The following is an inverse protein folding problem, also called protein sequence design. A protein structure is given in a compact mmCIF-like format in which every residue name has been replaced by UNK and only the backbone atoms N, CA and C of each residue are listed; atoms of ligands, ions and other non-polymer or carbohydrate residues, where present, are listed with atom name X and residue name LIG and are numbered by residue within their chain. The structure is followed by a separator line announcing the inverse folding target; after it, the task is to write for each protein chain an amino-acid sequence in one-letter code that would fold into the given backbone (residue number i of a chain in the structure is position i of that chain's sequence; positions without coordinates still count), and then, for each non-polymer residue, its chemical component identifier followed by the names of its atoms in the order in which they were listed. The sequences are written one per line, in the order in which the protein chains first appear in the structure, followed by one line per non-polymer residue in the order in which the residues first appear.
data_IF_868090738578
#
_entry.id   IF_868090738578
#
_cell.length_a   1.000
_cell.length_b   1.000
_cell.length_c   1.000
_cell.angle_alpha   90.00
_cell.angle_beta   90.00
_cell.angle_gamma   90.00
#
_symmetry.space_group_name_H-M   'P 1'
#
loop_
_entity.id
_entity.type
_entity.pdbx_description
1 polymer ?
#
# COMPACT_ATOMS: atom_id res chain seq x y z
N UNK A 1 -0.41 -4.81 20.75
CA UNK A 1 0.04 -4.45 19.43
C UNK A 1 -1.05 -5.70 19.29
N UNK A 2 -2.53 -5.75 18.44
CA UNK A 2 -2.91 -6.75 18.39
C UNK A 2 -2.86 -8.12 17.27
N UNK A 3 -3.12 -8.92 16.79
CA UNK A 3 -3.02 -9.69 15.89
C UNK A 3 -3.78 -9.94 15.01
N UNK A 4 -3.87 -10.18 13.49
CA UNK A 4 -4.89 -9.90 12.64
C UNK A 4 -6.31 -11.06 13.05
N UNK A 5 -5.74 -11.80 13.92
CA UNK A 5 -6.82 -13.10 14.27
C UNK A 5 -7.82 -12.37 15.60
N UNK A 6 -6.78 -11.77 16.62
CA UNK A 6 -7.76 -10.59 17.66
C UNK A 6 -8.67 -9.45 16.79
N UNK A 7 -8.11 -9.13 15.54
CA UNK A 7 -9.19 -8.10 15.15
C UNK A 7 -10.53 -8.73 14.43
N UNK A 8 -10.22 -10.20 13.99
CA UNK A 8 -11.47 -10.58 13.29
C UNK A 8 -12.19 -11.50 14.33
N UNK A 9 -11.72 -11.66 15.34
CA UNK A 9 -12.74 -11.53 16.59
C UNK A 9 -12.97 -10.69 17.47
N UNK A 10 -13.10 -10.01 17.65
CA UNK A 10 -13.86 -8.40 17.96
C UNK A 10 -14.43 -7.93 16.93
N UNK A 11 -14.09 -7.71 15.33
CA UNK A 11 -15.99 -7.48 14.52
C UNK A 11 -16.44 -8.52 14.59
N UNK A 12 -16.18 -9.85 15.06
CA UNK A 12 -17.36 -11.43 14.76
C UNK A 12 -18.23 -10.66 16.17
N UNK A 13 -17.38 -10.19 17.24
CA UNK A 13 -18.37 -10.01 18.44
C UNK A 13 -18.92 -8.75 18.30
N UNK A 14 -18.62 -7.93 17.92
CA UNK A 14 -19.57 -6.93 17.46
C UNK A 14 -20.33 -7.07 16.33
N UNK A 15 -20.49 -7.81 15.28
CA UNK A 15 -21.10 -8.30 14.18
C UNK A 15 -22.22 -9.06 15.13
N UNK A 16 -22.01 -9.95 15.80
CA UNK A 16 -22.98 -11.17 16.75
C UNK A 16 -23.40 -9.61 17.54
N UNK A 17 -23.44 -8.61 17.76
CA UNK A 17 -23.79 -7.77 19.25
C UNK A 17 -23.59 -8.39 20.67
N UNK A 18 -22.25 -8.87 20.47
CA UNK A 18 -21.83 -9.70 21.96
C UNK A 18 -20.86 -8.99 22.89
N UNK A 19 -20.56 -7.49 21.97
CA UNK A 19 -19.70 -6.20 22.54
C UNK A 19 -20.88 -4.82 21.92
N UNK A 20 -21.09 -4.03 22.74
CA UNK A 20 -21.42 -2.74 22.37
C UNK A 20 -20.87 -1.92 21.70
N UNK A 21 -21.10 -0.92 20.51
CA UNK A 21 -20.35 -0.29 19.79
C UNK A 21 -19.30 0.74 20.62
N UNK A 22 -19.78 1.07 21.32
CA UNK A 22 -18.79 1.65 22.63
C UNK A 22 -17.59 0.78 23.05
N UNK A 23 -18.09 -0.38 23.45
CA UNK A 23 -16.53 -1.30 23.79
C UNK A 23 -15.36 -1.35 22.38
N UNK A 24 -16.18 -1.69 21.65
CA UNK A 24 -15.51 -1.94 19.87
C UNK A 24 -14.40 -0.72 19.59
N UNK A 25 -15.13 0.83 19.89
CA UNK A 25 -14.31 1.71 19.65
C UNK A 25 -13.63 2.37 20.36
N UNK A 26 -13.64 1.78 22.07
CA UNK A 26 -12.63 2.17 23.00
C UNK A 26 -11.30 1.24 22.67
N UNK A 27 -12.00 -0.08 22.91
CA UNK A 27 -10.70 -1.10 22.00
C UNK A 27 -9.88 -1.03 20.59
N UNK A 28 -10.41 -0.14 19.94
CA UNK A 28 -9.88 -0.29 18.66
C UNK A 28 -8.94 0.98 18.91
N UNK A 29 -9.45 1.96 19.35
CA UNK A 29 -8.54 3.20 19.74
C UNK A 29 -7.52 2.69 20.46
N UNK A 30 -7.60 2.02 21.34
CA UNK A 30 -6.60 1.73 21.87
C UNK A 30 -5.23 0.93 21.17
N UNK A 31 -5.73 0.03 19.93
CA UNK A 31 -4.90 -0.62 19.42
C UNK A 31 -4.83 0.42 18.18
N UNK A 32 -5.46 0.48 17.66
CA UNK A 32 -4.69 1.63 16.37
C UNK A 32 -3.18 2.43 15.63
N UNK A 33 -2.87 3.13 17.02
CA UNK A 33 -0.99 3.42 16.62
C UNK A 33 -0.58 2.13 17.19
N UNK A 34 -0.90 0.90 17.93
CA UNK A 34 0.14 -0.05 18.41
C UNK A 34 -0.10 -1.13 17.21
N UNK A 35 -0.91 -0.89 16.01
CA UNK A 35 -1.32 -2.43 15.22
C UNK A 35 -0.31 -2.18 14.12
N UNK A 36 0.42 -2.92 13.51
CA UNK A 36 1.29 -3.10 12.31
C UNK A 36 0.07 -3.83 11.09
N UNK A 37 0.13 -2.43 10.46
CA UNK A 37 -0.19 -2.28 9.23
C UNK A 37 -0.47 -3.69 8.52
N UNK A 38 0.42 -4.43 8.29
CA UNK A 38 0.47 -5.77 8.01
C UNK A 38 -0.86 -6.41 8.91
N UNK A 39 -1.38 -6.17 10.43
CA UNK A 39 -2.16 -7.18 10.83
C UNK A 39 -3.10 -6.74 10.73
N UNK A 40 -3.54 -5.44 10.10
CA UNK A 40 -4.95 -4.72 9.89
C UNK A 40 -4.80 -3.93 8.08
N UNK A 41 -4.44 -5.05 7.50
CA UNK A 41 -4.78 -3.86 5.85
C UNK A 41 -5.77 -3.51 5.67
N UNK A 42 -7.14 -3.78 5.94
CA UNK A 42 -8.22 -3.35 5.82
C UNK A 42 -8.20 -1.50 6.47
N UNK A 43 -7.34 -1.74 7.14
CA UNK A 43 -8.14 -0.80 8.23
C UNK A 43 -9.36 -0.85 9.13
N UNK A 44 -9.85 -1.70 9.43
CA UNK A 44 -10.88 -2.58 10.23
C UNK A 44 -10.51 -1.93 11.86
N UNK A 45 -9.45 -1.28 12.25
CA UNK A 45 -9.86 -0.59 13.46
C UNK A 45 -9.93 1.07 13.37
N UNK A 46 -9.65 1.62 11.92
CA UNK A 46 -10.07 3.20 11.20
C UNK A 46 -11.76 2.68 11.84
N UNK A 47 -11.87 1.88 10.64
CA UNK A 47 -13.40 1.93 10.52
C UNK A 47 -13.91 1.53 11.75
N UNK A 48 -13.52 0.73 12.80
CA UNK A 48 -14.48 0.79 13.98
C UNK A 48 -14.32 2.19 14.54
N UNK A 49 -13.06 2.90 14.59
CA UNK A 49 -12.93 4.26 15.39
C UNK A 49 -13.91 5.34 14.82
N UNK A 50 -14.13 5.07 13.46
CA UNK A 50 -15.15 6.07 12.77
C UNK A 50 -16.28 5.81 13.01
N UNK A 51 -16.62 4.76 13.36
CA UNK A 51 -18.15 4.26 13.37
C UNK A 51 -19.01 5.10 13.98
N UNK A 52 -18.54 6.31 14.89
CA UNK A 52 -19.21 6.93 15.09
C UNK A 52 -19.67 8.70 14.76
N UNK A 53 -19.13 8.20 13.34
CA UNK A 53 -19.39 9.05 12.26
C UNK A 53 -21.29 9.02 12.04
N UNK A 54 -21.84 9.77 11.55
CA UNK A 54 -23.09 9.60 11.03
C UNK A 54 -23.42 8.95 10.19
N UNK A 55 -24.40 7.96 10.30
CA UNK A 55 -23.94 6.79 9.33
C UNK A 55 -24.71 7.40 7.33
N UNK A 56 -25.06 8.56 7.59
CA UNK A 56 -25.34 9.86 6.16
C UNK A 56 -24.38 9.63 5.65
N UNK A 57 -23.10 10.06 6.14
CA UNK A 57 -21.57 10.52 6.12
C UNK A 57 -20.49 9.08 5.97
N UNK A 58 -21.45 7.79 6.04
CA UNK A 58 -20.43 7.13 5.78
C UNK A 58 -20.79 6.56 3.87
N UNK A 59 -19.91 6.12 3.36
CA UNK A 59 -19.79 5.42 1.72
C UNK A 59 -20.75 4.34 2.03
N UNK A 60 -20.82 3.34 3.13
CA UNK A 60 -21.06 2.09 3.08
C UNK A 60 -21.52 2.04 4.79
N UNK A 61 -23.18 1.23 5.00
CA UNK A 61 -23.06 1.07 6.24
C UNK A 61 -22.11 0.29 6.97
N UNK A 62 -21.85 0.78 8.71
CA UNK A 62 -20.73 0.28 9.19
C UNK A 62 -20.48 -1.01 9.48
N UNK A 63 -21.69 -2.06 9.63
CA UNK A 63 -21.79 -3.54 9.27
C UNK A 63 -21.18 -4.33 8.17
N UNK A 64 -21.57 -3.84 6.89
CA UNK A 64 -21.34 -4.34 5.88
C UNK A 64 -19.82 -3.81 5.37
N UNK A 65 -19.21 -3.00 5.97
CA UNK A 65 -17.91 -2.17 5.85
C UNK A 65 -16.89 -3.29 6.56
N UNK A 66 -17.68 -3.46 7.74
CA UNK A 66 -16.75 -4.69 8.61
C UNK A 66 -16.73 -6.18 8.29
N UNK A 67 -17.94 -6.65 7.39
CA UNK A 67 -17.59 -7.58 6.87
C UNK A 67 -16.91 -7.47 5.81
N UNK A 68 -16.64 -6.50 4.97
CA UNK A 68 -15.84 -6.76 3.90
C UNK A 68 -14.38 -6.61 4.37
N UNK A 69 -13.87 -6.02 5.26
CA UNK A 69 -12.87 -5.75 6.06
C UNK A 69 -12.89 -7.10 7.26
N UNK A 70 -13.11 -8.02 7.70
CA UNK A 70 -12.91 -9.28 8.42
C UNK A 70 -12.73 -10.35 7.15
N UNK A 71 -13.21 -9.96 5.60
CA UNK A 71 -12.78 -10.94 4.72
C UNK A 71 -11.26 -11.05 4.08
N UNK A 72 -11.11 -9.62 4.30
CA UNK A 72 -9.71 -9.01 3.82
C UNK A 72 -8.84 -9.98 5.17
N UNK A 73 -9.09 -9.67 6.13
CA UNK A 73 -8.46 -10.03 7.36
C UNK A 73 -8.26 -11.98 7.25
N UNK A 74 -9.84 -12.15 6.91
CA UNK A 74 -9.17 -13.89 7.15
C UNK A 74 -8.50 -14.28 5.36
N UNK A 75 -8.27 -13.65 4.40
CA UNK A 75 -7.84 -14.22 3.28
C UNK A 75 -6.70 -13.69 3.32
N UNK A 76 -6.45 -12.42 3.92
CA UNK A 76 -4.69 -11.93 3.87
C UNK A 76 -4.28 -11.11 3.20
N UNK A 77 -3.42 -10.67 2.70
CA UNK A 77 -2.76 -9.71 2.02
C UNK A 77 -0.77 -9.75 1.99
N UNK A 78 0.04 -9.87 0.54
CA UNK A 78 1.15 -10.30 0.94
C UNK A 78 1.97 -8.81 1.16
N UNK A 79 1.78 -8.95 2.39
CA UNK A 79 2.71 -8.09 3.21
C UNK A 79 4.11 -8.15 3.23
N UNK A 80 4.84 -7.56 2.54
CA UNK A 80 6.49 -7.97 2.47
C UNK A 80 7.02 -6.89 3.51
N UNK A 81 6.90 -6.38 4.81
CA UNK A 81 7.01 -5.69 5.94
C UNK A 81 8.21 -6.32 6.61
N UNK A 82 8.55 -7.63 6.74
CA UNK A 82 9.09 -8.43 7.53
C UNK A 82 10.59 -8.25 6.74
N UNK A 83 11.02 -8.12 5.26
CA UNK A 83 11.71 -7.83 4.26
C UNK A 83 11.85 -6.91 3.82
N UNK A 84 11.46 -5.51 4.24
CA UNK A 84 12.05 -4.69 4.70
C UNK A 84 13.37 -4.15 5.12
N UNK A 85 14.28 -3.19 4.32
CA UNK A 85 15.30 -3.65 5.05
C UNK A 85 16.36 -4.48 4.31
N UNK A 86 15.78 -5.55 4.26
CA UNK A 86 16.72 -6.88 3.91
C UNK A 86 16.96 -6.83 2.33
N UNK A 87 15.41 -7.28 1.83
CA UNK A 87 15.75 -7.23 0.36
C UNK A 87 14.52 -7.01 -0.02
N UNK A 88 13.50 -6.19 0.58
CA UNK A 88 12.79 -5.03 0.00
C UNK A 88 13.33 -3.68 0.41
N UNK A 89 13.40 -2.80 -0.33
CA UNK A 89 13.81 -1.45 -0.34
C UNK A 89 12.22 -0.70 0.25
N UNK A 90 11.41 -0.61 -0.61
CA UNK A 90 9.75 -0.10 -0.35
C UNK A 90 8.76 -0.85 -0.89
N UNK A 91 7.56 -1.02 -0.58
CA UNK A 91 6.60 -1.40 -1.42
C UNK A 91 5.15 -0.25 -1.79
N UNK A 92 4.65 -0.37 -2.14
CA UNK A 92 3.22 -0.39 -2.36
C UNK A 92 2.36 -1.35 -2.44
N UNK A 93 1.55 -1.23 -1.52
CA UNK A 93 0.24 -2.54 -1.63
C UNK A 93 -1.27 -2.22 -1.57
N UNK A 94 -2.31 -2.61 -2.47
CA UNK A 94 -3.18 -2.08 -3.29
C UNK A 94 -4.28 -3.25 -2.90
N UNK A 95 -5.40 -3.42 -2.91
CA UNK A 95 -6.42 -4.28 -2.98
C UNK A 95 -7.54 -3.79 -3.16
N UNK A 96 -8.27 -4.36 -4.14
CA UNK A 96 -9.92 -4.30 -3.97
C UNK A 96 -10.42 -5.64 -3.94
N UNK A 97 -11.11 -5.97 -2.28
CA UNK A 97 -11.86 -7.10 -2.00
C UNK A 97 -12.70 -7.44 -2.87
N UNK A 98 -12.19 -8.94 -3.09
CA UNK A 98 -12.81 -9.63 -3.94
C UNK A 98 -12.31 -9.87 -5.49
N UNK A 99 -11.95 -8.72 -5.76
CA UNK A 99 -11.39 -8.36 -7.15
C UNK A 99 -10.07 -8.89 -7.22
N UNK A 100 -9.41 -8.24 -6.99
CA UNK A 100 -7.79 -8.18 -6.60
C UNK A 100 -6.70 -7.50 -5.53
N UNK A 101 -5.61 -8.48 -5.46
CA UNK A 101 -4.47 -7.59 -5.21
C UNK A 101 -3.21 -6.62 -6.09
N UNK A 102 -2.57 -6.45 -5.60
CA UNK A 102 -1.47 -5.16 -6.50
C UNK A 102 -0.63 -5.40 -5.64
N UNK A 103 1.03 -5.59 -5.41
CA UNK A 103 2.06 -5.52 -5.10
C UNK A 103 2.84 -4.76 -5.73
N UNK A 104 3.38 -3.83 -5.66
CA UNK A 104 4.39 -2.61 -6.28
C UNK A 104 5.42 -3.09 -5.65
N UNK A 105 6.99 -3.38 -5.69
CA UNK A 105 8.32 -3.38 -4.83
C UNK A 105 9.34 -3.59 -5.46
N UNK A 106 9.90 -2.54 -4.67
CA UNK A 106 11.62 -2.61 -5.37
C UNK A 106 12.23 -3.17 -4.34
N UNK A 107 13.13 -4.33 -4.91
CA UNK A 107 13.54 -5.18 -4.41
C UNK A 107 15.42 -5.76 -4.79
N UNK A 108 15.60 -6.02 -3.93
CA UNK A 108 17.59 -6.39 -4.10
C UNK A 108 17.62 -8.24 -4.20
N UNK A 109 18.12 -8.52 -5.73
CA UNK A 109 18.32 -9.47 -5.72
C UNK A 109 19.40 -10.13 -4.97
N UNK A 110 19.72 -11.57 -4.79
CA UNK A 110 21.11 -12.32 -3.95
C UNK A 110 22.28 -11.64 -4.98
N UNK A 111 22.44 -11.24 -6.06
CA UNK A 111 23.49 -10.85 -6.35
C UNK A 111 23.49 -9.05 -6.20
N UNK A 112 22.89 -8.61 -5.55
CA UNK A 112 22.47 -7.21 -5.58
C UNK A 112 22.24 -6.31 -6.50
N UNK A 113 21.15 -6.44 -7.43
CA UNK A 113 20.37 -6.16 -8.77
C UNK A 113 19.26 -5.76 -8.33
N UNK A 114 19.27 -4.25 -8.21
CA UNK A 114 17.52 -3.26 -7.70
C UNK A 114 17.11 -3.71 -9.03
N UNK A 115 15.64 -4.21 -8.71
CA UNK A 115 14.64 -4.34 -9.41
C UNK A 115 13.59 -3.83 -8.69
N UNK A 116 12.50 -3.12 -10.04
CA UNK A 116 11.29 -3.03 -9.70
C UNK A 116 10.43 -4.10 -10.03
N UNK A 117 9.49 -4.73 -9.03
CA UNK A 117 8.04 -5.57 -9.37
C UNK A 117 7.15 -5.40 -8.82
N UNK A 118 6.39 -5.56 -9.92
CA UNK A 118 4.47 -5.80 -10.41
C UNK A 118 3.82 -6.82 -10.48
N UNK A 119 3.01 -6.99 -9.60
CA UNK A 119 2.32 -8.15 -9.58
C UNK A 119 0.62 -7.13 -9.33
N UNK A 120 -0.19 -8.28 -9.68
CA UNK A 120 -1.25 -8.04 -10.16
C UNK A 120 -2.20 -9.49 -9.87
N UNK A 121 -2.78 -9.89 -9.02
CA UNK A 121 -3.19 -11.00 -8.74
C UNK A 121 -4.69 -10.95 -8.30
N UNK A 122 -5.15 -12.21 -8.65
CA UNK A 122 -7.10 -12.72 -7.61
C UNK A 122 -6.72 -13.01 -6.41
N UNK A 123 -7.61 -12.61 -5.53
CA UNK A 123 -7.96 -13.67 -4.28
C UNK A 123 -7.29 -14.83 -4.48
N UNK A 124 -7.98 -15.84 -5.09
CA UNK A 124 -7.54 -16.85 -5.25
C UNK A 124 -5.97 -17.31 -5.80
N UNK A 125 -5.34 -16.04 -6.09
CA UNK A 125 -4.10 -16.67 -6.25
C UNK A 125 -3.73 -16.29 -7.92
N UNK A 126 -4.66 -16.26 -9.04
CA UNK A 126 -4.93 -15.91 -10.11
C UNK A 126 -3.68 -14.83 -10.93
N UNK A 127 -2.77 -15.07 -11.17
CA UNK A 127 -1.95 -14.21 -11.73
C UNK A 127 -2.37 -13.10 -12.84
N UNK A 128 -3.33 -12.04 -12.59
CA UNK A 128 -3.42 -11.40 -13.99
C UNK A 128 -2.67 -10.35 -14.43
N UNK A 129 -1.32 -9.99 -13.86
CA UNK A 129 -0.34 -8.88 -14.20
C UNK A 129 0.84 -9.37 -13.35
N UNK A 130 1.81 -9.10 -14.69
CA UNK A 130 3.37 -9.45 -13.74
C UNK A 130 4.20 -8.79 -14.44
N UNK A 131 5.03 -7.72 -14.06
CA UNK A 131 6.61 -7.60 -14.64
C UNK A 131 7.61 -7.01 -13.59
N UNK A 132 8.71 -7.03 -14.34
CA UNK A 132 10.35 -7.18 -13.30
C UNK A 132 11.12 -5.96 -14.68
N UNK A 133 11.57 -4.93 -13.80
CA UNK A 133 12.08 -3.91 -14.29
C UNK A 133 13.58 -3.87 -14.05
N UNK A 134 14.55 -3.76 -14.52
CA UNK A 134 15.85 -3.21 -13.85
C UNK A 134 15.77 -2.18 -13.11
N UNK A 135 16.37 -1.50 -12.04
CA UNK A 135 16.56 0.19 -11.53
C UNK A 135 17.85 0.32 -11.44
N UNK A 136 18.43 0.31 -11.96
CA UNK A 136 19.88 0.30 -11.84
C UNK A 136 20.30 1.83 -10.84
N UNK A 137 21.24 1.92 -10.03
CA UNK A 137 20.97 3.09 -9.11
C UNK A 137 21.95 4.15 -10.10
N UNK A 138 21.55 5.29 -10.04
CA UNK A 138 21.97 6.51 -10.20
C UNK A 138 22.76 6.90 -9.17
N UNK A 139 23.90 7.15 -9.30
CA UNK A 139 24.86 7.98 -7.81
C UNK A 139 25.21 9.68 -8.36
N UNK A 140 24.36 10.31 -9.62
CA UNK A 140 24.44 11.92 -9.38
C UNK A 140 23.70 12.58 -8.35
N UNK A 141 24.09 13.41 -7.86
CA UNK A 141 23.07 14.31 -6.85
C UNK A 141 22.39 14.85 -7.87
N UNK A 142 21.02 14.15 -7.73
CA UNK A 142 19.99 14.39 -7.98
C UNK A 142 19.28 15.41 -6.74
N UNK A 143 18.08 16.30 -6.71
CA UNK A 143 17.56 17.45 -6.08
C UNK A 143 16.78 16.34 -5.23
N UNK A 144 16.50 16.53 -3.98
CA UNK A 144 15.29 15.62 -3.42
C UNK A 144 14.11 15.61 -3.73
N UNK A 145 13.70 14.32 -4.21
CA UNK A 145 12.36 14.62 -5.23
C UNK A 145 11.30 14.26 -3.46
N UNK A 146 10.09 15.53 -3.58
CA UNK A 146 8.89 15.30 -2.70
C UNK A 146 8.04 15.42 -3.69
N UNK A 147 6.71 14.38 -2.87
CA UNK A 147 5.15 13.95 -3.10
C UNK A 147 5.07 15.39 -3.71
N UNK A 148 5.09 16.36 -3.59
CA UNK A 148 4.46 17.74 -4.15
C UNK A 148 5.24 17.46 -6.00
N UNK A 149 6.20 16.81 -6.08
CA UNK A 149 7.42 17.33 -7.20
C UNK A 149 6.45 16.00 -8.88
N UNK A 150 6.16 15.00 -7.80
CA UNK A 150 5.08 14.05 -8.46
C UNK A 150 3.68 14.46 -8.51
N UNK A 151 3.18 15.12 -8.10
CA UNK A 151 1.82 15.85 -8.10
C UNK A 151 1.93 16.34 -8.82
N UNK A 152 3.06 17.31 -9.16
CA UNK A 152 2.87 18.43 -10.76
C UNK A 152 3.41 17.80 -11.45
N UNK A 153 4.04 16.96 -11.59
CA UNK A 153 4.29 15.62 -13.06
C UNK A 153 3.16 14.52 -12.73
N UNK A 154 2.05 14.54 -12.27
CA UNK A 154 0.70 13.99 -12.29
C UNK A 154 -0.04 15.02 -13.03
N UNK A 155 -0.30 16.18 -12.66
CA UNK A 155 -0.83 17.15 -13.13
C UNK A 155 -0.64 17.69 -14.86
N UNK A 156 0.28 17.86 -14.63
CA UNK A 156 1.41 17.62 -16.48
C UNK A 156 0.69 16.42 -17.30
N UNK A 157 0.10 15.26 -16.80
CA UNK A 157 -0.04 14.26 -17.44
C UNK A 157 -1.55 14.31 -17.27
N UNK A 158 -2.06 14.66 -16.22
CA UNK A 158 -3.28 14.63 -16.88
C UNK A 158 -4.55 16.21 -17.39
N UNK A 159 -3.36 17.28 -17.17
CA UNK A 159 -3.18 18.05 -18.39
C UNK A 159 -3.03 18.03 -20.18
N UNK A 160 -2.81 16.22 -20.27
CA UNK A 160 -2.23 16.54 -21.94
C UNK A 160 -0.77 16.89 -21.93
N UNK A 161 -0.43 17.91 -21.16
CA UNK A 161 1.19 18.38 -21.52
C UNK A 161 1.80 17.86 -21.93
N UNK A 162 1.80 15.70 -20.96
CA UNK A 162 3.03 15.20 -21.07
C UNK A 162 2.41 13.80 -21.93
N UNK A 163 2.68 13.19 -22.55
CA UNK A 163 2.14 11.49 -22.66
C UNK A 163 2.47 10.61 -21.02
N UNK A 164 1.01 9.50 -21.35
CA UNK A 164 1.81 8.16 -20.71
C UNK A 164 2.93 8.03 -20.56
N UNK A 165 3.38 7.51 -21.61
CA UNK A 165 4.76 7.19 -21.99
C UNK A 165 6.19 8.31 -21.16
N UNK A 166 6.30 9.53 -21.72
CA UNK A 166 6.74 10.56 -20.76
C UNK A 166 6.80 10.36 -19.51
N UNK A 167 5.89 9.94 -19.21
CA UNK A 167 5.73 9.86 -17.49
C UNK A 167 5.96 9.05 -16.77
N UNK A 168 5.57 7.93 -17.61
CA UNK A 168 6.42 6.88 -17.04
C UNK A 168 7.83 6.28 -16.80
N UNK A 169 8.29 7.14 -18.51
CA UNK A 169 9.89 6.99 -18.24
C UNK A 169 10.08 7.84 -17.26
N UNK A 170 9.79 8.98 -17.02
CA UNK A 170 10.48 9.94 -15.64
C UNK A 170 9.95 9.20 -14.22
N UNK A 171 8.80 8.38 -13.88
CA UNK A 171 8.63 7.66 -12.98
C UNK A 171 9.75 6.71 -12.54
N UNK A 172 10.31 6.12 -13.51
CA UNK A 172 11.27 5.11 -13.64
C UNK A 172 12.43 5.41 -13.20
N UNK A 173 12.90 6.64 -13.98
CA UNK A 173 14.40 7.57 -13.82
C UNK A 173 14.42 7.99 -12.37
N UNK A 174 12.91 8.52 -11.90
CA UNK A 174 12.69 8.66 -10.40
C UNK A 174 13.25 7.91 -9.66
N UNK A 175 12.93 6.31 -9.90
CA UNK A 175 13.22 5.39 -8.92
C UNK A 175 14.47 4.77 -8.89
N UNK A 176 15.21 5.35 -9.51
CA UNK A 176 16.63 4.75 -10.47
C UNK A 176 17.73 6.10 -9.07
N UNK A 177 16.83 6.70 -8.76
CA UNK A 177 18.14 7.80 -7.83
C UNK A 177 17.54 7.43 -6.28
N UNK A 178 18.54 7.20 -5.34
CA UNK A 178 18.50 6.93 -3.49
C UNK A 178 17.53 7.89 -3.15
N UNK A 179 17.51 9.23 -3.58
CA UNK A 179 16.98 10.41 -3.12
C UNK A 179 15.42 10.57 -3.01
N UNK A 180 14.56 9.27 -3.84
CA UNK A 180 13.84 9.49 -4.12
C UNK A 180 12.56 8.66 -3.06
N UNK A 181 13.46 8.39 -2.07
CA UNK A 181 12.78 7.36 -0.84
C UNK A 181 11.22 8.13 -0.16
N UNK A 182 11.61 9.36 -0.22
CA UNK A 182 10.16 10.35 0.43
C UNK A 182 9.04 10.37 -0.62
N UNK A 183 9.16 9.36 -1.58
CA UNK A 183 8.34 9.55 -2.98
C UNK A 183 7.82 8.31 -2.95
N UNK A 184 8.49 7.60 -2.58
CA UNK A 184 8.53 5.71 -3.48
C UNK A 184 7.13 5.44 -3.49
N UNK A 185 6.38 6.03 -2.08
CA UNK A 185 4.66 5.75 -2.39
C UNK A 185 4.25 6.60 -3.69
N UNK A 186 4.29 7.55 -3.62
CA UNK A 186 3.29 7.92 -5.22
C UNK A 186 4.23 7.21 -6.30
N UNK A 187 5.80 7.23 -6.20
CA UNK A 187 6.26 6.88 -7.69
C UNK A 187 5.67 5.40 -8.12
N UNK A 188 5.85 4.50 -6.92
CA UNK A 188 4.91 2.98 -7.56
C UNK A 188 3.50 3.12 -7.75
N UNK A 189 2.68 3.86 -6.77
CA UNK A 189 1.43 3.91 -7.37
C UNK A 189 1.16 4.59 -8.97
N UNK A 190 1.89 5.42 -9.36
CA UNK A 190 1.87 5.98 -10.39
C UNK A 190 2.43 5.25 -11.40
N UNK A 191 3.31 4.57 -11.37
CA UNK A 191 3.93 3.12 -12.24
C UNK A 191 2.72 2.35 -12.74
N UNK A 192 2.24 2.01 -11.15
CA UNK A 192 1.14 0.76 -11.63
C UNK A 192 0.26 1.40 -12.43
N UNK A 193 -0.23 2.68 -12.01
CA UNK A 193 -1.69 3.62 -13.02
C UNK A 193 -1.15 3.41 -14.54
N UNK A 194 -0.19 3.94 -14.44
CA UNK A 194 0.59 4.09 -16.09
C UNK A 194 0.46 2.81 -16.80
N UNK A 195 0.55 1.46 -16.22
CA UNK A 195 0.38 0.07 -16.44
C UNK A 195 -0.66 -0.31 -16.84
N UNK A 196 -2.00 -0.13 -15.89
CA UNK A 196 -2.60 -0.32 -15.91
C UNK A 196 -3.42 0.79 -15.55
N UNK A 197 -4.12 1.71 -16.92
CA UNK A 197 -5.09 2.79 -16.86
C UNK A 197 -6.20 2.43 -16.45
N UNK A 198 -6.72 1.07 -16.76
CA UNK A 198 -8.54 1.10 -16.69
C UNK A 198 -8.32 0.40 -15.33
N UNK A 199 -7.21 0.32 -14.62
CA UNK A 199 -7.53 -0.24 -12.86
C UNK A 199 -7.55 0.67 -12.00
N UNK A 200 -9.03 0.77 -11.43
CA UNK A 200 -9.32 1.53 -9.94
C UNK A 200 -9.28 0.62 -9.10
N UNK A 201 -8.62 1.40 -7.64
CA UNK A 201 -8.56 0.96 -6.52
C UNK A 201 -9.67 1.49 -5.96
N UNK A 202 -10.37 1.10 -4.20
CA UNK A 202 -10.65 1.59 -3.55
C UNK A 202 -11.47 0.55 -2.71
N UNK A 203 -10.16 0.76 -1.37
CA UNK A 203 -9.37 1.12 -0.60
C UNK A 203 -8.16 0.93 -1.11
N UNK A 204 -7.10 2.00 -0.63
CA UNK A 204 -6.07 2.07 -1.07
C UNK A 204 -4.60 1.91 0.00
N UNK A 205 -4.10 1.05 0.73
CA UNK A 205 -3.13 0.84 1.68
C UNK A 205 -2.85 -0.41 1.79
N UNK A 206 -1.13 -0.66 1.56
CA UNK A 206 0.13 -0.91 3.02
C UNK A 206 1.40 -0.05 2.27
N UNK A 207 1.93 0.28 3.19
CA UNK A 207 3.50 1.27 2.50
C UNK A 207 4.44 0.51 3.57
N UNK A 208 5.30 0.49 3.06
CA UNK A 208 6.68 0.34 4.08
C UNK A 208 7.98 1.18 3.06
N UNK A 209 8.17 2.21 3.79
CA UNK A 209 10.18 2.46 2.93
C UNK A 209 10.81 2.59 4.45
N UNK A 210 12.35 2.25 4.05
CA UNK A 210 13.48 2.22 3.94
C UNK A 210 15.00 3.25 4.42
N UNK A 211 14.72 4.51 5.38
CA UNK A 211 15.38 5.22 4.91
C UNK A 211 16.53 4.80 5.05
N UNK A 212 16.80 3.10 6.15
CA UNK A 212 18.12 3.18 6.76
C UNK A 212 18.85 2.16 6.20
N UNK A 213 18.58 1.48 4.83
CA UNK A 213 19.35 0.22 4.13
C UNK A 213 20.49 0.74 3.67
N UNK A 214 20.65 2.46 3.50
CA UNK A 214 21.65 2.02 2.14
C UNK A 214 22.85 3.10 3.44
N UNK A 215 22.40 3.64 4.60
CA UNK A 215 23.95 3.65 5.62
C UNK A 215 24.71 2.18 6.14
N UNK A 216 24.35 0.63 5.71
CA UNK A 216 24.66 -0.54 6.41
C UNK A 216 25.16 -0.77 5.35
N UNK A 217 24.78 -0.56 4.06
CA UNK A 217 25.59 -1.29 3.06
C UNK A 217 26.60 -0.54 2.09
N UNK A 218 27.39 0.03 2.92
CA UNK A 218 28.69 1.18 2.60
C UNK A 218 28.36 1.94 1.36
N UNK A 219 27.53 1.66 0.86
CA UNK A 219 27.11 2.52 -0.48
C UNK A 219 26.40 3.73 -0.41
#
# INVERSE_FOLDING_TARGET
MTTRQEIIEKINAFLRDEITHREAYDWASEELGKTSLCEDPAGALITLVGSYVPEEAMVRPLKEQLLLDREVLMHGVPCPHKDLGRTVEAYWLAFTPWEKIVLCQITFTETGERTLEVMEETWEGDQLFQETIALPIKDEESPLLINEDVWKKREAYWSDDITAKEFLEWVVNQLEYRNAAKAYRALLMMYWKLRRPEGSFYPEYMEGDVMRMWKDRGQ
#
